data_IF_719269204291
#
_entry.id   IF_719269204291
#
_cell.length_a   1.000
_cell.length_b   1.000
_cell.length_c   1.000
_cell.angle_alpha   90.00
_cell.angle_beta   90.00
_cell.angle_gamma   90.00
#
_symmetry.space_group_name_H-M   'P 1'
#
loop_
_entity.id
_entity.type
_entity.pdbx_description
1 polymer ?
#
# COMPACT_ATOMS: atom_id res chain seq x y z
N UNK A 1 -32.73 43.93 -25.72
CA UNK A 1 -31.83 42.37 -25.82
C UNK A 1 -32.95 41.50 -25.84
N UNK A 2 -32.67 40.80 -27.09
CA UNK A 2 -33.63 39.00 -27.11
C UNK A 2 -33.48 38.40 -25.71
N UNK A 3 -34.14 37.73 -25.42
CA UNK A 3 -34.06 36.65 -23.96
C UNK A 3 -33.38 34.93 -24.92
N UNK A 4 -32.41 34.95 -24.94
CA UNK A 4 -31.75 33.48 -25.42
C UNK A 4 -32.93 32.59 -24.95
N UNK A 5 -33.58 31.79 -25.68
CA UNK A 5 -34.45 31.11 -25.91
C UNK A 5 -33.88 29.79 -24.79
N UNK A 6 -35.42 28.99 -24.11
CA UNK A 6 -34.80 28.23 -22.81
C UNK A 6 -34.71 26.68 -23.88
N UNK A 7 -33.13 26.55 -22.92
CA UNK A 7 -32.31 25.10 -23.43
C UNK A 7 -33.65 24.49 -22.93
N UNK A 8 -33.78 22.96 -23.98
CA UNK A 8 -34.88 22.04 -24.03
C UNK A 8 -34.25 21.11 -22.86
N UNK A 9 -35.11 20.24 -22.11
CA UNK A 9 -34.06 19.25 -21.33
C UNK A 9 -33.28 18.21 -22.32
N UNK A 10 -33.18 17.87 -23.12
CA UNK A 10 -31.99 17.25 -23.82
C UNK A 10 -30.86 17.88 -23.94
N UNK A 11 -31.06 19.58 -24.17
CA UNK A 11 -29.74 20.17 -24.40
C UNK A 11 -29.15 20.56 -23.30
N UNK A 12 -29.62 20.01 -21.78
CA UNK A 12 -29.35 20.64 -20.55
C UNK A 12 -29.06 19.07 -20.20
N UNK A 13 -29.14 17.87 -20.58
CA UNK A 13 -28.97 16.47 -20.19
C UNK A 13 -27.62 16.31 -20.64
N UNK A 14 -27.35 17.08 -22.02
CA UNK A 14 -26.34 16.91 -22.80
C UNK A 14 -24.94 17.49 -21.90
N UNK A 15 -25.28 18.90 -21.76
CA UNK A 15 -24.75 19.61 -20.90
C UNK A 15 -24.00 19.74 -19.02
N UNK A 16 -24.71 18.45 -18.74
CA UNK A 16 -24.80 18.32 -17.65
C UNK A 16 -23.82 16.68 -17.77
N UNK A 17 -23.61 15.98 -18.73
CA UNK A 17 -23.19 15.17 -19.25
C UNK A 17 -21.50 15.50 -19.37
N UNK A 18 -21.79 16.58 -19.93
CA UNK A 18 -20.36 17.05 -20.67
C UNK A 18 -19.64 17.61 -19.37
N UNK A 19 -20.07 18.52 -18.45
CA UNK A 19 -20.00 19.24 -17.28
C UNK A 19 -19.03 17.66 -16.28
N UNK A 20 -19.74 16.80 -16.31
CA UNK A 20 -19.41 15.47 -15.70
C UNK A 20 -18.38 14.99 -16.13
N UNK A 21 -17.87 15.02 -17.57
CA UNK A 21 -16.84 14.40 -18.04
C UNK A 21 -15.37 15.83 -17.50
N UNK A 22 -15.81 17.02 -17.02
CA UNK A 22 -14.73 17.53 -16.34
C UNK A 22 -14.94 17.10 -15.09
N UNK A 23 -15.43 16.76 -14.25
CA UNK A 23 -16.29 17.50 -12.84
C UNK A 23 -14.84 16.08 -11.95
N UNK A 24 -13.81 15.57 -12.40
CA UNK A 24 -12.79 14.74 -11.45
C UNK A 24 -11.77 16.13 -11.77
N UNK A 25 -11.31 16.59 -12.69
CA UNK A 25 -10.25 17.38 -13.26
C UNK A 25 -10.50 18.77 -12.16
N UNK A 26 -11.81 19.24 -12.07
CA UNK A 26 -12.13 20.67 -11.30
C UNK A 26 -12.95 20.23 -9.89
N UNK A 27 -12.62 19.06 -9.81
CA UNK A 27 -13.28 19.29 -8.03
C UNK A 27 -14.34 19.40 -7.79
N UNK A 28 -15.68 19.22 -8.84
CA UNK A 28 -16.65 19.45 -8.60
C UNK A 28 -17.57 17.69 -8.72
N UNK A 29 -19.06 17.43 -7.80
CA UNK A 29 -19.62 16.82 -7.11
C UNK A 29 -20.15 15.97 -9.06
N UNK A 30 -20.11 14.88 -9.17
CA UNK A 30 -20.78 14.75 -10.69
C UNK A 30 -22.20 14.84 -10.61
N UNK A 31 -22.82 15.40 -11.65
CA UNK A 31 -24.36 15.82 -11.28
C UNK A 31 -25.28 14.53 -11.87
N UNK A 32 -26.28 14.94 -12.17
CA UNK A 32 -27.37 14.06 -12.44
C UNK A 32 -27.66 14.61 -13.87
N UNK A 33 -27.72 13.83 -14.85
CA UNK A 33 -27.86 13.91 -16.31
C UNK A 33 -29.66 13.86 -16.55
N UNK A 34 -30.56 14.53 -16.22
CA UNK A 34 -31.62 14.36 -15.72
C UNK A 34 -32.30 15.25 -16.62
N UNK A 35 -31.74 16.46 -16.88
CA UNK A 35 -32.10 17.62 -18.28
C UNK A 35 -32.72 18.44 -17.14
N UNK A 36 -32.81 18.56 -16.32
CA UNK A 36 -33.31 19.59 -14.96
C UNK A 36 -32.18 20.45 -14.36
N UNK A 37 -32.19 21.84 -15.02
CA UNK A 37 -31.17 23.05 -14.49
C UNK A 37 -31.38 23.12 -12.92
N UNK A 38 -30.94 22.33 -12.50
CA UNK A 38 -30.90 22.54 -10.79
C UNK A 38 -29.77 23.30 -10.22
N UNK A 39 -29.68 23.95 -9.09
CA UNK A 39 -28.50 24.30 -7.98
C UNK A 39 -27.55 23.84 -8.45
N UNK A 40 -27.06 22.18 -8.54
CA UNK A 40 -25.63 21.67 -8.44
C UNK A 40 -25.32 21.82 -10.33
N UNK A 41 -25.93 22.04 -11.17
CA UNK A 41 -25.97 21.92 -12.14
C UNK A 41 -25.16 23.60 -12.65
N UNK A 42 -26.29 24.45 -11.83
CA UNK A 42 -25.94 26.35 -11.99
C UNK A 42 -24.51 25.84 -11.21
N UNK A 43 -23.88 25.48 -10.11
CA UNK A 43 -22.62 25.98 -9.87
C UNK A 43 -21.79 25.05 -10.30
N UNK A 44 -21.36 24.13 -10.98
CA UNK A 44 -20.91 23.41 -11.71
C UNK A 44 -20.84 24.15 -13.29
N UNK A 45 -21.47 24.81 -13.94
CA UNK A 45 -21.53 25.91 -15.00
C UNK A 45 -20.38 26.61 -14.45
N UNK A 46 -20.71 27.60 -12.92
CA UNK A 46 -20.17 28.39 -12.95
C UNK A 46 -18.67 28.38 -12.44
N UNK A 47 -18.11 27.04 -11.93
CA UNK A 47 -16.94 26.45 -11.32
C UNK A 47 -15.99 26.41 -13.06
N UNK A 48 -16.76 25.88 -13.86
CA UNK A 48 -16.09 25.42 -14.99
C UNK A 48 -15.83 26.91 -16.11
N UNK A 49 -17.13 28.10 -15.83
CA UNK A 49 -16.77 29.28 -16.49
C UNK A 49 -15.68 29.89 -16.08
N UNK A 50 -15.53 30.07 -14.67
CA UNK A 50 -14.27 30.47 -13.38
C UNK A 50 -13.13 29.72 -14.09
N UNK A 51 -13.08 28.36 -13.74
CA UNK A 51 -11.67 27.63 -14.11
C UNK A 51 -11.02 27.70 -15.51
N UNK A 52 -12.06 27.67 -16.37
CA UNK A 52 -11.68 27.13 -17.63
C UNK A 52 -11.62 28.04 -18.41
N UNK A 53 -13.11 28.87 -18.63
CA UNK A 53 -12.66 30.32 -19.63
C UNK A 53 -12.48 31.23 -19.10
N UNK A 54 -11.92 30.92 -18.01
CA UNK A 54 -11.46 32.84 -17.08
C UNK A 54 -12.64 33.73 -17.21
N UNK A 55 -13.72 33.67 -17.61
CA UNK A 55 -14.77 34.46 -17.34
C UNK A 55 -16.20 33.70 -17.22
N UNK A 56 -16.92 35.16 -16.85
CA UNK A 56 -18.53 34.53 -16.83
C UNK A 56 -19.53 34.30 -17.83
N UNK A 57 -19.67 33.34 -18.17
CA UNK A 57 -20.46 32.78 -19.20
C UNK A 57 -21.53 32.51 -19.48
N UNK A 58 -22.39 32.31 -20.35
CA UNK A 58 -23.85 32.08 -20.88
C UNK A 58 -23.80 30.72 -20.50
N UNK A 59 -25.00 30.12 -20.70
CA UNK A 59 -25.24 28.46 -21.13
C UNK A 59 -24.64 28.00 -22.85
N UNK A 60 -25.46 29.14 -23.44
CA UNK A 60 -24.84 28.74 -24.90
C UNK A 60 -23.34 28.85 -24.95
N UNK A 61 -22.99 30.14 -24.31
CA UNK A 61 -21.07 30.13 -24.56
C UNK A 61 -20.92 28.51 -23.96
N UNK A 62 -21.28 27.94 -22.33
CA UNK A 62 -20.92 26.64 -22.23
C UNK A 62 -21.08 25.79 -23.06
N UNK A 63 -22.07 25.65 -23.62
CA UNK A 63 -22.55 24.05 -24.43
C UNK A 63 -21.56 24.33 -25.64
N UNK A 64 -21.22 25.76 -26.46
CA UNK A 64 -20.73 25.90 -27.94
C UNK A 64 -19.25 25.72 -27.72
N UNK A 65 -18.43 25.96 -26.26
CA UNK A 65 -17.26 25.57 -26.04
C UNK A 65 -17.24 24.20 -25.82
N UNK A 66 -17.48 23.48 -24.99
CA UNK A 66 -17.97 22.15 -24.60
C UNK A 66 -18.24 21.55 -26.12
N UNK A 67 -18.91 22.04 -26.83
CA UNK A 67 -19.23 21.43 -28.03
C UNK A 67 -18.09 21.26 -29.00
N UNK A 68 -17.20 22.21 -29.03
CA UNK A 68 -16.34 22.79 -29.77
C UNK A 68 -15.27 21.42 -29.35
N UNK A 69 -15.12 20.81 -27.89
CA UNK A 69 -14.22 19.61 -27.93
C UNK A 69 -14.36 18.46 -28.79
N UNK A 70 -13.91 17.84 -29.38
CA UNK A 70 -14.24 16.28 -29.68
C UNK A 70 -14.67 15.60 -28.43
N UNK A 71 -15.96 14.77 -28.69
CA UNK A 71 -16.15 13.65 -27.76
C UNK A 71 -15.10 12.82 -27.55
N UNK A 72 -13.96 12.64 -28.61
CA UNK A 72 -12.76 12.11 -28.39
C UNK A 72 -11.84 12.81 -27.52
N UNK A 73 -11.25 13.80 -27.61
CA UNK A 73 -10.35 14.43 -26.61
C UNK A 73 -10.68 14.37 -25.20
N UNK A 74 -12.54 14.67 -24.83
CA UNK A 74 -12.93 14.73 -23.54
C UNK A 74 -12.75 13.10 -23.12
N UNK A 75 -13.43 11.92 -24.02
CA UNK A 75 -13.26 10.57 -23.60
C UNK A 75 -11.83 10.65 -23.17
N UNK A 76 -10.78 11.01 -23.89
CA UNK A 76 -9.17 10.61 -23.24
C UNK A 76 -9.03 11.41 -22.38
N UNK A 77 -9.26 12.53 -21.96
CA UNK A 77 -9.53 13.14 -20.75
C UNK A 77 -9.73 12.33 -19.42
N UNK A 78 -10.93 12.01 -19.86
CA UNK A 78 -11.20 11.54 -18.24
C UNK A 78 -10.65 10.09 -18.32
N UNK A 79 -10.04 9.45 -19.38
CA UNK A 79 -9.33 8.17 -19.43
C UNK A 79 -8.25 8.05 -18.32
N UNK A 80 -7.61 9.92 -18.99
CA UNK A 80 -6.12 9.78 -18.15
C UNK A 80 -6.05 10.53 -16.69
N UNK A 81 -7.68 11.29 -15.99
CA UNK A 81 -7.95 11.52 -15.26
C UNK A 81 -8.24 10.11 -14.41
N UNK A 82 -8.87 9.34 -14.66
CA UNK A 82 -8.94 7.63 -13.99
C UNK A 82 -8.19 6.87 -13.71
N UNK A 83 -7.15 7.00 -14.87
CA UNK A 83 -5.56 6.26 -14.67
C UNK A 83 -5.04 7.04 -13.95
N UNK A 84 -5.24 8.29 -13.34
CA UNK A 84 -4.50 8.85 -12.40
C UNK A 84 -4.55 9.14 -11.12
N UNK A 85 -6.01 8.91 -11.35
CA UNK A 85 -7.25 8.56 -10.05
C UNK A 85 -6.95 7.16 -9.68
N UNK A 86 -6.70 6.03 -10.32
CA UNK A 86 -6.51 4.98 -10.03
C UNK A 86 -4.38 4.65 -9.26
N UNK A 87 -3.88 5.64 -9.62
CA UNK A 87 -3.06 5.64 -8.99
C UNK A 87 -2.52 6.14 -8.03
N UNK A 88 -3.39 7.32 -7.15
CA UNK A 88 -3.72 7.77 -5.60
C UNK A 88 -3.40 6.61 -4.53
N UNK A 89 -2.60 7.16 -4.09
CA UNK A 89 -2.54 6.28 -2.90
C UNK A 89 -3.88 5.90 -2.08
N UNK A 90 -3.58 5.19 -1.15
CA UNK A 90 -5.49 4.75 -0.54
C UNK A 90 -5.97 3.16 -0.77
N UNK A 91 -7.27 2.70 -0.09
CA UNK A 91 -7.75 1.55 -0.03
C UNK A 91 -7.98 1.16 -1.51
N UNK A 92 -7.92 1.80 -2.61
CA UNK A 92 -8.51 1.81 -3.97
C UNK A 92 -7.54 1.05 -4.61
N UNK A 93 -6.18 1.64 -4.74
CA UNK A 93 -4.43 1.59 -5.28
C UNK A 93 -4.06 0.24 -4.25
N UNK A 94 -4.26 -0.12 -3.13
CA UNK A 94 -3.87 -1.35 -2.24
C UNK A 94 -5.06 -2.60 -3.03
N UNK A 95 -6.05 -2.61 -3.04
CA UNK A 95 -6.65 -3.76 -3.47
C UNK A 95 -6.60 -3.95 -4.69
N UNK A 96 -5.89 -3.19 -5.57
CA UNK A 96 -5.83 -3.38 -7.16
C UNK A 96 -3.72 -3.77 -7.55
N UNK A 97 -3.36 -3.15 -6.45
CA UNK A 97 -1.60 -3.38 -6.52
C UNK A 97 -0.88 -4.38 -5.26
N UNK A 98 -1.56 -4.37 -4.49
CA UNK A 98 -0.79 -5.06 -3.20
C UNK A 98 -0.17 -6.60 -4.00
N UNK A 99 -0.68 -7.27 -4.47
CA UNK A 99 -0.81 -8.41 -5.20
C UNK A 99 0.13 -8.65 -5.84
N UNK A 100 0.73 -7.85 -6.57
CA UNK A 100 1.96 -7.63 -7.28
C UNK A 100 3.28 -7.73 -6.26
N UNK A 101 2.90 -7.42 -4.77
CA UNK A 101 4.43 -7.39 -4.11
C UNK A 101 4.13 -8.42 -2.93
N UNK A 102 4.24 -9.71 -3.05
CA UNK A 102 3.85 -10.61 -2.09
C UNK A 102 5.05 -10.91 -0.94
N UNK A 103 4.98 -11.08 -0.15
CA UNK A 103 5.92 -11.72 0.83
C UNK A 103 6.22 -13.16 0.75
N UNK A 104 7.07 -13.36 0.93
CA UNK A 104 7.65 -15.05 1.35
C UNK A 104 7.59 -15.36 2.56
N UNK A 105 7.36 -17.18 2.47
CA UNK A 105 7.00 -17.87 3.94
C UNK A 105 8.37 -18.83 3.99
N UNK A 106 8.75 -18.93 1.87
CA UNK A 106 9.47 -20.47 1.63
C UNK A 106 11.19 -19.74 2.44
N UNK A 107 12.08 -20.97 2.86
CA UNK A 107 13.10 -21.13 3.01
C UNK A 107 14.12 -20.63 2.16
N UNK A 108 13.51 -21.43 1.00
CA UNK A 108 14.29 -21.07 -0.26
C UNK A 108 14.59 -19.88 -1.13
N UNK A 109 13.64 -18.85 -0.53
CA UNK A 109 13.44 -16.95 -0.62
C UNK A 109 14.70 -16.86 0.01
N UNK A 110 15.40 -17.10 1.42
CA UNK A 110 16.30 -16.21 1.92
C UNK A 110 17.32 -16.53 1.14
N UNK A 111 18.22 -15.24 1.73
CA UNK A 111 19.59 -15.66 0.98
C UNK A 111 20.18 -16.39 1.09
N UNK A 112 21.30 -16.98 -0.10
CA UNK A 112 21.82 -18.30 0.26
C UNK A 112 22.42 -19.00 1.32
N UNK A 113 23.13 -18.19 1.76
CA UNK A 113 24.21 -18.38 3.06
C UNK A 113 23.25 -18.53 4.23
N UNK A 114 22.26 -17.52 4.52
CA UNK A 114 21.66 -17.60 5.70
C UNK A 114 20.43 -18.58 5.91
N UNK A 115 19.99 -18.99 4.24
CA UNK A 115 18.79 -20.10 3.77
C UNK A 115 19.38 -21.65 4.23
N UNK A 116 20.88 -22.08 3.86
CA UNK A 116 21.75 -23.27 4.76
C UNK A 116 21.75 -23.57 6.15
N UNK A 117 21.93 -21.95 6.82
CA UNK A 117 22.27 -21.91 8.13
C UNK A 117 20.60 -22.28 8.80
N UNK A 118 19.61 -21.53 8.25
CA UNK A 118 18.43 -22.20 8.50
C UNK A 118 17.96 -23.26 8.31
N UNK A 119 18.05 -24.20 6.92
CA UNK A 119 17.95 -25.39 6.91
C UNK A 119 18.32 -26.32 7.87
N UNK A 120 20.05 -25.86 8.45
CA UNK A 120 20.26 -26.88 9.55
C UNK A 120 19.85 -26.46 10.73
N UNK A 121 19.57 -25.38 11.32
CA UNK A 121 18.68 -25.30 12.58
C UNK A 121 17.31 -25.66 12.59
N UNK A 122 16.51 -25.97 11.45
CA UNK A 122 15.06 -26.06 10.95
C UNK A 122 15.25 -28.11 10.90
N UNK A 123 16.48 -28.79 10.80
CA UNK A 123 16.70 -29.96 11.24
C UNK A 123 16.54 -30.32 11.78
N UNK A 124 17.77 -29.87 12.75
CA UNK A 124 18.25 -30.02 14.37
C UNK A 124 16.44 -30.20 15.65
N UNK A 125 16.01 -28.71 14.96
CA UNK A 125 14.34 -28.73 15.75
C UNK A 125 13.19 -29.69 15.34
N UNK A 126 13.67 -29.97 14.24
CA UNK A 126 12.58 -31.57 13.72
C UNK A 126 12.91 -32.80 14.22
N UNK A 127 14.11 -32.85 14.40
CA UNK A 127 14.72 -34.17 15.30
C UNK A 127 14.62 -34.04 16.41
N UNK A 128 14.72 -33.11 17.15
CA UNK A 128 14.49 -32.77 18.38
C UNK A 128 12.59 -33.05 19.18
N UNK A 129 12.00 -33.02 18.14
CA UNK A 129 10.50 -33.38 17.73
C UNK A 129 9.50 -31.71 18.05
N UNK A 130 9.99 -31.18 17.94
CA UNK A 130 9.36 -29.43 17.76
C UNK A 130 9.01 -29.38 16.82
N UNK A 131 7.53 -28.68 17.09
CA UNK A 131 6.79 -27.78 15.81
C UNK A 131 7.05 -26.67 15.53
N UNK A 132 7.24 -25.81 14.13
CA UNK A 132 8.05 -24.93 13.74
C UNK A 132 6.95 -24.77 12.85
N UNK A 133 6.46 -23.37 12.68
CA UNK A 133 5.27 -22.47 11.98
C UNK A 133 6.60 -21.23 11.36
N UNK A 134 6.52 -21.09 10.47
CA UNK A 134 7.31 -20.14 9.25
C UNK A 134 6.16 -19.15 9.13
N UNK A 135 6.25 -17.70 9.37
CA UNK A 135 5.13 -16.70 9.21
C UNK A 135 5.41 -15.76 7.85
N UNK A 136 7.06 -15.44 8.16
CA UNK A 136 7.48 -14.82 6.70
C UNK A 136 9.13 -15.08 6.67
N UNK A 137 9.30 -15.23 5.89
CA UNK A 137 10.96 -15.16 5.46
C UNK A 137 11.78 -13.78 4.67
N UNK A 138 11.36 -13.99 3.07
CA UNK A 138 11.89 -12.45 2.27
C UNK A 138 10.84 -11.45 2.30
N UNK A 139 10.68 -10.52 2.54
CA UNK A 139 9.82 -9.17 2.55
C UNK A 139 10.14 -8.62 0.84
N UNK A 140 8.91 -8.50 -0.01
CA UNK A 140 9.23 -7.81 -1.11
C UNK A 140 9.90 -5.78 -1.09
N UNK A 141 10.94 -5.91 -1.55
CA UNK A 141 11.23 -4.24 -1.40
C UNK A 141 10.34 -3.25 -1.71
N UNK A 142 9.68 -3.55 -2.18
CA UNK A 142 8.68 -2.40 -3.17
C UNK A 142 7.29 -2.17 -2.03
N UNK A 143 7.08 -3.62 -1.61
CA UNK A 143 6.22 -3.74 -0.25
C UNK A 143 6.78 -3.06 0.93
N UNK A 144 8.05 -3.21 1.41
CA UNK A 144 8.99 -2.28 2.47
C UNK A 144 8.36 -0.69 2.44
N UNK A 145 9.11 -0.44 0.90
CA UNK A 145 9.02 0.88 0.60
C UNK A 145 7.56 1.47 0.81
N UNK A 146 6.67 0.93 0.35
CA UNK A 146 5.10 1.45 0.19
C UNK A 146 4.59 1.11 1.79
N UNK A 147 4.90 0.70 2.53
CA UNK A 147 4.41 0.16 4.16
C UNK A 147 5.19 1.44 4.72
N UNK A 148 6.53 1.49 4.21
CA UNK A 148 7.35 2.68 5.43
C UNK A 148 7.02 4.28 4.71
N UNK A 149 6.61 4.69 3.63
CA UNK A 149 6.27 5.92 3.28
C UNK A 149 4.20 6.06 3.39
N UNK A 150 3.55 4.94 3.54
CA UNK A 150 2.40 5.35 4.08
C UNK A 150 2.45 5.66 5.65
N UNK A 151 3.25 4.96 6.55
CA UNK A 151 3.55 5.59 7.63
C UNK A 151 4.27 6.95 7.73
N UNK A 152 4.80 7.28 6.79
CA UNK A 152 5.32 8.08 6.75
C UNK A 152 4.64 9.54 7.20
N UNK A 153 4.17 9.54 5.82
CA UNK A 153 2.89 10.46 5.16
C UNK A 153 2.05 10.37 6.06
N UNK A 154 0.97 9.27 6.65
CA UNK A 154 -0.24 9.51 7.87
C UNK A 154 0.14 10.01 9.27
N UNK A 155 1.52 9.99 9.53
CA UNK A 155 2.17 10.41 10.56
C UNK A 155 2.73 11.88 10.29
N UNK A 156 2.65 12.25 9.07
CA UNK A 156 3.27 13.72 9.18
C UNK A 156 4.70 14.15 9.19
N UNK A 157 5.34 12.88 8.87
CA UNK A 157 7.18 12.66 8.77
C UNK A 157 7.49 13.34 7.52
N UNK A 158 6.54 13.02 6.49
CA UNK A 158 7.33 13.26 5.54
C UNK A 158 5.78 13.84 4.56
N UNK A 159 5.99 15.04 3.72
CA UNK A 159 4.51 15.48 3.39
C UNK A 159 4.38 14.51 1.26
N UNK A 160 3.88 14.43 1.55
CA UNK A 160 3.08 13.71 0.23
C UNK A 160 4.06 13.75 -1.25
N UNK A 161 4.06 14.91 -1.94
CA UNK A 161 4.81 15.57 -2.37
C UNK A 161 6.45 15.05 -2.76
N UNK A 162 6.54 15.14 -1.15
CA UNK A 162 8.32 14.68 -1.18
C UNK A 162 8.17 13.41 -0.79
N UNK A 163 7.75 12.26 -0.92
CA UNK A 163 7.94 11.12 -0.95
C UNK A 163 8.80 10.85 -2.29
N UNK A 164 9.90 10.32 -2.39
CA UNK A 164 10.49 9.11 -3.71
C UNK A 164 10.02 8.95 -4.38
N UNK A 165 10.15 8.66 -5.72
CA UNK A 165 9.72 7.74 -6.65
C UNK A 165 9.52 6.61 -6.88
N UNK A 166 8.68 5.78 -6.60
CA UNK A 166 8.87 4.21 -6.86
C UNK A 166 8.49 3.51 -7.98
N UNK A 167 9.22 3.76 -9.13
CA UNK A 167 8.30 3.26 -10.74
C UNK A 167 7.60 2.02 -10.70
N UNK A 168 7.99 1.20 -10.23
CA UNK A 168 7.57 -0.22 -10.08
C UNK A 168 6.72 0.03 -9.16
N UNK A 169 6.26 0.55 -7.93
CA UNK A 169 4.59 0.54 -7.41
C UNK A 169 3.88 1.57 -8.28
N UNK A 170 4.09 2.61 -8.99
CA UNK A 170 3.18 3.83 -9.69
C UNK A 170 2.42 4.26 -8.56
N UNK A 171 2.96 4.39 -7.36
CA UNK A 171 1.93 5.08 -6.60
C UNK A 171 1.95 6.62 -6.72
N UNK A 172 0.99 7.62 -6.69
CA UNK A 172 0.59 8.74 -6.53
C UNK A 172 0.40 9.46 -4.88
N UNK A 173 1.51 9.23 -4.13
CA UNK A 173 1.22 9.91 -2.95
C UNK A 173 0.52 10.93 -2.67
N UNK A 174 0.75 12.07 -3.46
CA UNK A 174 -0.06 13.73 -3.27
C UNK A 174 -1.08 13.29 -3.94
N UNK A 175 -2.63 14.15 -3.22
CA UNK A 175 -3.80 14.25 -3.89
C UNK A 175 -4.10 15.51 -4.34
N UNK A 176 -2.97 16.39 -4.08
CA UNK A 176 -2.86 18.02 -4.02
C UNK A 176 -3.79 18.26 -3.35
N UNK A 177 -3.78 17.91 -1.88
CA UNK A 177 -4.52 17.98 -0.63
C UNK A 177 -3.75 17.45 0.47
N UNK A 178 -3.14 18.04 1.22
CA UNK A 178 -2.53 17.38 2.21
C UNK A 178 -3.30 16.21 3.57
N UNK A 179 -4.72 16.90 3.17
CA UNK A 179 -5.28 16.17 4.32
C UNK A 179 -5.75 14.49 3.73
N UNK A 180 -6.48 15.01 2.63
CA UNK A 180 -6.61 13.74 1.80
C UNK A 180 -5.51 13.27 1.79
N UNK A 181 -4.32 13.25 1.21
CA UNK A 181 -3.16 12.22 1.56
C UNK A 181 -2.58 11.93 2.11
N UNK A 182 -2.67 12.30 3.61
CA UNK A 182 -2.75 11.79 5.08
C UNK A 182 -3.57 10.57 5.51
N UNK A 183 -5.06 11.08 4.73
CA UNK A 183 -6.18 9.72 5.23
C UNK A 183 -6.12 8.84 4.27
N UNK A 184 -5.83 8.70 3.10
CA UNK A 184 -5.09 7.93 1.92
C UNK A 184 -3.68 6.99 2.74
N UNK A 185 -2.96 7.41 3.13
CA UNK A 185 -1.96 7.08 3.24
C UNK A 185 -2.48 6.12 4.81
N UNK A 186 -2.90 6.93 5.89
CA UNK A 186 -3.72 5.97 7.15
C UNK A 186 -4.61 5.04 6.62
N UNK A 187 -4.86 4.74 5.74
CA UNK A 187 -5.78 3.43 5.37
C UNK A 187 -4.94 2.53 4.98
N UNK A 188 -3.90 3.01 3.99
CA UNK A 188 -2.85 1.75 3.85
C UNK A 188 -2.25 1.50 5.20
N UNK A 189 -2.05 2.20 6.04
CA UNK A 189 -1.38 2.32 7.19
C UNK A 189 -2.43 0.45 7.59
N UNK A 190 -3.48 0.95 7.86
CA UNK A 190 -4.24 -0.26 8.84
C UNK A 190 -4.57 -1.19 7.44
N UNK A 191 -4.34 -1.12 5.94
CA UNK A 191 -4.70 -2.29 5.55
C UNK A 191 -3.34 -2.99 5.45
N UNK A 192 -2.16 -2.41 5.69
CA UNK A 192 -0.68 -2.89 6.25
C UNK A 192 -0.73 -3.95 7.24
N UNK A 193 -2.09 -3.32 8.35
CA UNK A 193 -1.64 -4.16 9.58
C UNK A 193 -0.22 -3.07 10.10
N UNK A 194 0.27 -1.73 9.91
CA UNK A 194 1.64 -1.50 10.32
C UNK A 194 1.14 -1.13 12.07
N UNK A 195 1.71 -1.48 12.66
CA UNK A 195 1.84 -1.10 13.95
C UNK A 195 3.12 -0.54 14.46
N UNK A 196 4.42 -0.52 14.14
CA UNK A 196 5.22 0.10 14.32
C UNK A 196 6.46 0.60 12.83
N UNK A 197 6.46 1.93 12.77
CA UNK A 197 7.96 2.27 11.32
C UNK A 197 8.09 0.95 10.75
N UNK A 198 7.64 1.18 9.50
CA UNK A 198 8.49 0.09 9.20
C UNK A 198 10.16 0.21 8.17
N UNK A 199 10.99 -0.47 8.55
CA UNK A 199 12.31 0.10 8.41
C UNK A 199 12.55 -0.42 6.82
N UNK A 200 13.27 -0.21 5.97
CA UNK A 200 13.72 0.38 4.62
C UNK A 200 15.15 -0.55 4.92
N UNK A 201 15.66 -0.68 5.91
CA UNK A 201 16.82 -1.57 6.15
C UNK A 201 16.98 -2.77 7.12
N UNK A 202 15.90 -3.49 7.03
CA UNK A 202 15.36 -4.49 7.72
C UNK A 202 16.10 -5.91 6.76
N UNK A 203 16.69 -6.97 7.57
CA UNK A 203 16.83 -7.88 7.20
C UNK A 203 16.10 -8.88 6.57
N UNK A 204 14.46 -8.96 6.80
CA UNK A 204 13.69 -9.43 5.54
C UNK A 204 13.80 -9.12 4.40
N UNK A 205 14.08 -7.41 4.21
CA UNK A 205 14.26 -7.38 2.85
C UNK A 205 14.93 -7.66 1.33
N UNK A 206 16.28 -8.29 2.72
CA UNK A 206 17.76 -9.04 2.19
C UNK A 206 17.62 -10.64 2.31
N UNK A 207 16.50 -10.86 3.11
CA UNK A 207 16.22 -12.20 3.12
C UNK A 207 17.24 -13.11 4.13
N UNK A 208 17.88 -11.98 5.16
CA UNK A 208 18.54 -12.66 6.48
C UNK A 208 17.25 -12.90 7.92
N UNK A 209 16.23 -12.77 7.53
CA UNK A 209 15.72 -12.69 8.66
C UNK A 209 14.39 -13.78 8.28
N UNK A 210 13.88 -14.10 9.26
CA UNK A 210 13.01 -15.18 9.19
C UNK A 210 11.74 -15.44 10.52
N UNK A 211 10.83 -15.04 9.96
CA UNK A 211 9.73 -15.04 10.98
C UNK A 211 8.99 -16.66 11.34
N UNK A 212 9.35 -17.05 12.80
CA UNK A 212 8.50 -18.33 12.71
C UNK A 212 8.46 -18.49 14.54
N UNK A 213 7.29 -19.52 14.36
CA UNK A 213 6.75 -19.62 16.09
C UNK A 213 7.45 -21.39 16.13
N UNK A 214 7.87 -21.66 17.16
CA UNK A 214 8.64 -22.76 17.40
C UNK A 214 8.28 -23.32 19.08
N UNK A 215 7.48 -24.29 18.81
CA UNK A 215 7.07 -24.70 20.23
C UNK A 215 7.13 -26.32 20.00
N UNK A 216 7.18 -27.62 21.48
CA UNK A 216 7.32 -28.10 21.99
C UNK A 216 6.24 -28.87 23.21
N UNK A 217 5.69 -30.13 23.20
CA UNK A 217 4.60 -30.50 24.29
C UNK A 217 5.66 -31.47 25.66
N UNK A 218 6.99 -31.69 25.23
CA UNK A 218 7.50 -32.01 26.72
C UNK A 218 9.17 -31.82 26.77
N UNK A 219 10.08 -32.37 27.46
CA UNK A 219 11.52 -32.60 27.35
C UNK A 219 12.55 -32.42 26.24
N UNK A 220 12.92 -31.88 25.56
CA UNK A 220 13.24 -32.27 24.22
C UNK A 220 14.91 -32.48 24.69
N UNK A 221 15.89 -33.35 23.51
CA UNK A 221 16.87 -33.16 23.37
C UNK A 221 17.58 -32.34 22.50
N UNK A 222 18.34 -31.45 21.74
CA UNK A 222 18.02 -30.59 20.55
C UNK A 222 19.76 -30.83 20.60
N UNK A 223 20.24 -30.84 19.35
CA UNK A 223 21.95 -30.95 18.82
C UNK A 223 21.99 -29.45 18.36
N UNK A 224 23.13 -29.07 18.72
CA UNK A 224 23.83 -27.71 18.26
C UNK A 224 24.81 -28.21 16.78
N UNK A 225 25.47 -27.03 16.61
CA UNK A 225 25.88 -26.84 15.30
C UNK A 225 27.60 -28.28 15.08
N UNK A 226 27.87 -27.73 16.76
CA UNK A 226 28.81 -28.59 17.03
C UNK A 226 28.95 -29.82 17.44
N UNK A 227 27.38 -30.41 16.81
CA UNK A 227 27.21 -31.86 17.78
C UNK A 227 26.59 -32.22 19.21
N UNK A 228 26.81 -31.20 20.07
CA UNK A 228 26.51 -31.04 21.57
C UNK A 228 25.07 -30.99 21.52
N UNK A 229 24.45 -31.97 22.46
CA UNK A 229 23.44 -32.03 23.02
C UNK A 229 22.73 -31.11 24.24
N UNK A 230 21.80 -30.18 24.11
CA UNK A 230 21.19 -29.68 24.80
C UNK A 230 19.90 -30.05 25.39
N UNK A 231 19.81 -30.19 26.90
CA UNK A 231 18.29 -30.66 26.99
C UNK A 231 17.20 -29.42 27.43
N UNK A 232 16.53 -29.24 26.57
CA UNK A 232 15.22 -28.04 27.46
C UNK A 232 14.15 -28.56 27.49
N UNK A 233 13.49 -27.22 28.54
CA UNK A 233 11.79 -27.70 28.71
C UNK A 233 11.29 -26.99 28.89
N UNK A 234 11.70 -25.75 30.04
CA UNK A 234 10.99 -24.63 30.20
C UNK A 234 11.73 -23.39 29.71
N UNK A 235 11.05 -22.56 29.30
CA UNK A 235 9.68 -22.20 28.86
C UNK A 235 9.67 -23.19 27.05
N UNK A 236 8.78 -23.81 27.11
CA UNK A 236 8.20 -24.45 25.86
C UNK A 236 7.89 -23.92 24.85
N UNK A 237 8.52 -22.77 24.60
CA UNK A 237 8.50 -22.08 23.26
C UNK A 237 10.13 -21.11 22.39
N UNK A 238 9.80 -20.98 21.08
CA UNK A 238 11.04 -20.01 20.36
C UNK A 238 11.18 -18.84 21.36
N UNK A 239 10.12 -18.29 22.16
CA UNK A 239 10.23 -17.06 22.09
C UNK A 239 11.22 -16.43 23.04
N UNK A 240 11.38 -17.47 24.30
CA UNK A 240 11.73 -17.24 25.91
C UNK A 240 12.96 -17.99 25.83
N UNK A 241 13.38 -19.20 25.30
CA UNK A 241 13.99 -20.31 26.04
C UNK A 241 15.58 -19.65 25.59
N UNK A 242 16.07 -19.59 26.36
CA UNK A 242 17.23 -18.85 26.23
C UNK A 242 18.62 -20.02 26.09
N UNK A 243 18.42 -21.14 26.25
CA UNK A 243 18.96 -22.65 25.82
C UNK A 243 18.50 -22.56 24.38
N UNK A 244 17.23 -22.84 23.60
CA UNK A 244 17.26 -22.56 22.42
C UNK A 244 17.77 -21.75 21.52
N UNK A 245 17.40 -20.13 22.16
CA UNK A 245 18.37 -19.47 21.61
C UNK A 245 20.11 -19.64 21.15
N UNK A 246 20.56 -20.13 22.37
CA UNK A 246 22.06 -20.35 22.26
C UNK A 246 21.86 -21.32 21.13
N UNK A 247 21.60 -22.18 20.98
CA UNK A 247 21.53 -23.25 19.91
C UNK A 247 21.21 -23.00 18.57
N UNK A 248 19.98 -22.06 18.35
CA UNK A 248 19.63 -21.45 17.22
C UNK A 248 21.18 -19.90 16.74
N UNK A 249 21.73 -20.18 17.65
CA UNK A 249 22.92 -18.95 17.20
C UNK A 249 23.98 -19.69 16.97
N UNK A 250 24.16 -21.06 17.42
CA UNK A 250 25.43 -21.77 16.89
C UNK A 250 25.54 -22.26 15.48
N UNK A 251 24.06 -22.28 14.74
CA UNK A 251 23.98 -22.60 13.51
C UNK A 251 23.95 -20.91 12.80
N UNK A 252 24.18 -20.01 13.33
CA UNK A 252 24.04 -18.90 13.10
C UNK A 252 22.57 -18.16 12.58
N UNK A 253 22.01 -18.65 13.02
CA UNK A 253 20.77 -17.97 13.27
C UNK A 253 20.27 -17.63 14.81
N UNK A 254 20.27 -16.29 14.80
CA UNK A 254 20.06 -15.68 16.24
C UNK A 254 18.55 -14.75 16.62
N UNK A 255 17.96 -15.15 17.62
CA UNK A 255 16.67 -14.66 18.03
C UNK A 255 16.93 -12.87 18.40
N UNK A 256 16.20 -12.30 17.86
CA UNK A 256 15.52 -11.06 18.31
C UNK A 256 14.91 -10.77 19.58
N UNK A 257 14.85 -10.38 20.95
CA UNK A 257 13.99 -10.54 21.67
C UNK A 257 12.95 -9.85 21.85
N UNK A 258 13.19 -8.46 21.48
CA UNK A 258 11.95 -7.18 21.17
C UNK A 258 11.28 -7.71 20.33
N UNK A 259 11.49 -8.85 19.24
CA UNK A 259 10.17 -9.16 18.56
C UNK A 259 10.48 -10.50 18.43
N UNK A 260 9.42 -11.24 19.15
CA UNK A 260 8.93 -12.58 19.42
C UNK A 260 9.06 -13.44 18.03
N UNK A 261 8.78 -13.62 17.26
CA UNK A 261 8.76 -14.60 15.98
C UNK A 261 10.12 -14.16 15.64
N UNK A 262 10.87 -13.15 15.72
CA UNK A 262 11.69 -12.96 15.27
C UNK A 262 13.44 -13.23 15.13
N UNK A 263 13.83 -14.08 14.00
CA UNK A 263 15.41 -14.71 13.96
C UNK A 263 16.03 -14.08 12.36
N UNK A 264 17.46 -13.67 12.63
CA UNK A 264 18.26 -13.51 12.14
C UNK A 264 19.74 -13.60 12.29
N UNK A 265 20.69 -13.49 10.32
CA UNK A 265 21.94 -13.30 10.67
C UNK A 265 22.52 -13.08 12.08
N UNK A 266 22.15 -12.01 12.16
CA UNK A 266 22.89 -11.11 13.25
C UNK A 266 21.84 -10.43 14.43
N UNK A 267 20.53 -10.80 14.56
CA UNK A 267 19.68 -10.72 15.62
C UNK A 267 18.75 -9.61 16.08
N UNK A 268 18.93 -9.15 14.54
CA UNK A 268 18.29 -7.58 14.66
C UNK A 268 17.17 -7.26 13.44
#
# INVERSE_FOLDING_TARGET
MAREPAATPAQTAELQRLLNLRAGTLGMTPLRTDGVLDGATSRAMRTYASRVMGRSASRGDLATALAQQSPSDLLREQSRAREASAKLSGADWFRRNQARFPNSDRVADLAPAFAAHVTQFLTALANAGTIVRISSTRRNRIRAWLMHYAWQVSHGAVAAADVPDEPEAGILWDHGDDTRSVAAAAEMVRLFAIRFKPSLTSNHIAGLAIDMTITWSGPIEIVDAAGAKHAIDQPRNGNDNGVLHAVGGSYGVRKLLSDPPHWSVDGR
#
